data_IF_672618589996
#
_entry.id   IF_672618589996
#
_cell.length_a   1.000
_cell.length_b   1.000
_cell.length_c   1.000
_cell.angle_alpha   90.00
_cell.angle_beta   90.00
_cell.angle_gamma   90.00
#
_symmetry.space_group_name_H-M   'P 1'
#
loop_
_entity.id
_entity.type
_entity.pdbx_description
1 polymer ?
#
# COMPACT_ATOMS: atom_id res chain seq x y z
N UNK A 1 27.90 -2.84 5.88
CA UNK A 1 27.72 -1.81 4.82
C UNK A 1 27.44 -2.83 3.60
N UNK A 2 28.13 -3.26 3.07
CA UNK A 2 27.80 -3.67 1.82
C UNK A 2 27.27 -4.90 1.69
N UNK A 3 26.07 -5.25 0.64
CA UNK A 3 25.38 -6.65 0.90
C UNK A 3 23.70 -6.10 1.10
N UNK A 4 22.27 -6.52 0.78
CA UNK A 4 21.27 -6.48 0.54
C UNK A 4 20.22 -6.94 1.82
N UNK A 5 20.93 -8.08 2.36
CA UNK A 5 20.16 -8.64 3.61
C UNK A 5 20.74 -7.77 4.93
N UNK A 6 21.70 -8.17 5.45
CA UNK A 6 22.89 -7.45 6.42
C UNK A 6 23.05 -6.24 5.93
N UNK A 7 23.29 -5.73 4.82
CA UNK A 7 24.13 -4.34 4.76
C UNK A 7 23.16 -2.97 4.36
N UNK A 8 23.78 -2.14 3.80
CA UNK A 8 22.79 -0.91 3.31
C UNK A 8 22.75 -0.72 1.85
N UNK A 9 23.40 -1.87 1.03
CA UNK A 9 23.50 -1.83 -0.12
C UNK A 9 24.00 -0.54 -0.80
N UNK A 10 25.35 -0.95 -0.29
CA UNK A 10 26.31 -0.24 -0.83
C UNK A 10 27.13 -0.68 -2.22
N UNK A 11 26.74 -1.69 -2.61
CA UNK A 11 27.13 -2.06 -3.98
C UNK A 11 26.80 -1.58 -5.07
N UNK A 12 27.56 -0.80 -5.83
CA UNK A 12 27.00 -0.19 -6.74
C UNK A 12 26.46 -1.03 -8.26
N UNK A 13 27.00 -2.32 -8.05
CA UNK A 13 26.95 -3.06 -9.66
C UNK A 13 26.47 -4.48 -9.35
N UNK A 14 25.50 -4.80 -9.84
CA UNK A 14 24.46 -5.93 -10.20
C UNK A 14 24.40 -6.37 -11.46
N UNK A 15 24.86 -7.48 -11.85
CA UNK A 15 24.79 -7.63 -12.97
C UNK A 15 22.98 -8.36 -13.10
N UNK A 16 22.28 -8.41 -11.82
CA UNK A 16 21.31 -9.53 -11.72
C UNK A 16 19.75 -8.27 -12.25
N UNK A 17 19.18 -8.10 -13.08
CA UNK A 17 18.47 -7.66 -13.61
C UNK A 17 16.98 -7.85 -12.89
N UNK A 18 16.53 -8.69 -12.11
CA UNK A 18 15.41 -8.86 -11.18
C UNK A 18 16.11 -8.22 -9.60
N UNK A 19 17.35 -7.93 -9.37
CA UNK A 19 17.23 -6.84 -8.39
C UNK A 19 17.34 -5.16 -9.21
N UNK A 20 17.86 -5.32 -10.07
CA UNK A 20 17.86 -4.14 -10.90
C UNK A 20 16.07 -3.15 -10.85
N UNK A 21 15.64 -4.37 -11.32
CA UNK A 21 14.15 -4.19 -11.48
C UNK A 21 12.58 -4.26 -10.88
N UNK A 22 13.79 -4.49 -9.29
CA UNK A 22 12.86 -5.14 -7.80
C UNK A 22 12.22 -4.03 -7.68
N UNK A 23 12.15 -2.39 -7.68
CA UNK A 23 11.54 -1.90 -7.40
C UNK A 23 10.77 -0.53 -8.30
N UNK A 24 10.57 -1.83 -9.83
CA UNK A 24 9.96 -1.01 -10.67
C UNK A 24 10.89 -0.88 -11.99
N UNK A 25 10.33 -1.10 -13.30
CA UNK A 25 11.80 -0.89 -14.36
C UNK A 25 12.46 0.28 -14.56
N UNK A 26 13.65 0.57 -14.20
CA UNK A 26 14.13 2.02 -14.20
C UNK A 26 13.61 2.59 -15.61
N UNK A 27 13.88 1.93 -16.62
CA UNK A 27 13.75 2.09 -17.72
C UNK A 27 11.88 2.92 -18.43
N UNK A 28 11.29 2.51 -17.82
CA UNK A 28 9.59 3.06 -17.86
C UNK A 28 9.67 4.57 -17.01
N UNK A 29 10.76 4.48 -16.11
CA UNK A 29 10.44 5.73 -15.00
C UNK A 29 11.64 6.72 -15.67
N UNK A 30 11.21 7.89 -15.52
CA UNK A 30 12.32 9.41 -16.07
C UNK A 30 13.44 9.08 -15.33
N UNK A 31 14.44 9.69 -16.13
CA UNK A 31 15.76 10.04 -16.04
C UNK A 31 15.55 10.73 -14.08
N UNK A 32 15.25 11.95 -14.63
CA UNK A 32 15.01 12.79 -13.41
C UNK A 32 14.22 12.31 -12.14
N UNK A 33 13.34 11.24 -12.39
CA UNK A 33 12.67 10.91 -11.18
C UNK A 33 13.67 9.89 -10.68
N UNK A 34 14.35 9.31 -11.05
CA UNK A 34 15.14 8.21 -10.90
C UNK A 34 16.15 9.10 -10.02
N UNK A 35 17.14 9.99 -10.64
CA UNK A 35 17.81 10.34 -9.97
C UNK A 35 17.61 11.16 -8.04
N UNK A 36 16.40 11.89 -8.13
CA UNK A 36 15.87 12.04 -7.17
C UNK A 36 15.56 11.21 -6.40
N UNK A 37 14.97 9.50 -6.56
CA UNK A 37 15.13 9.06 -5.63
C UNK A 37 16.68 8.05 -5.35
N UNK A 38 17.22 8.72 -6.24
CA UNK A 38 18.52 8.04 -6.05
C UNK A 38 19.21 9.17 -4.69
N UNK A 39 19.10 10.21 -4.76
CA UNK A 39 19.59 11.14 -4.83
C UNK A 39 18.93 10.76 -2.73
N UNK A 40 18.09 10.98 -2.92
CA UNK A 40 17.16 10.75 -1.08
C UNK A 40 17.66 9.04 -0.64
N UNK A 41 17.81 8.08 -1.74
CA UNK A 41 18.24 6.69 -1.19
C UNK A 41 20.03 7.20 -0.59
N UNK A 42 20.81 7.79 -1.58
CA UNK A 42 21.87 8.15 -0.29
C UNK A 42 21.94 9.06 0.66
N UNK A 43 21.13 9.99 0.55
CA UNK A 43 21.04 10.72 1.79
C UNK A 43 20.22 10.33 3.36
N UNK A 44 19.59 9.76 2.95
CA UNK A 44 18.08 9.14 4.23
C UNK A 44 19.05 7.70 4.99
N UNK A 45 19.69 6.40 3.59
CA UNK A 45 20.09 5.54 4.13
C UNK A 45 21.69 5.25 3.93
N UNK A 46 22.22 6.04 2.98
CA UNK A 46 24.05 6.28 3.37
C UNK A 46 24.59 7.03 4.02
N UNK A 47 23.87 8.13 4.35
CA UNK A 47 24.62 9.15 5.04
C UNK A 47 23.30 9.34 6.51
N UNK A 48 22.06 9.44 6.78
CA UNK A 48 21.92 9.63 7.66
C UNK A 48 21.70 8.44 8.49
N UNK A 49 21.52 7.18 8.07
CA UNK A 49 21.27 5.77 9.18
C UNK A 49 22.51 6.06 9.49
N UNK A 50 23.56 5.65 9.07
CA UNK A 50 24.73 5.59 9.42
C UNK A 50 25.22 6.26 10.83
N UNK A 51 24.68 7.38 10.42
CA UNK A 51 25.08 8.41 11.75
C UNK A 51 24.30 8.12 13.08
N UNK A 52 22.47 7.78 12.60
CA UNK A 52 21.80 7.58 13.75
C UNK A 52 22.55 6.38 14.49
N UNK A 53 22.87 5.11 13.70
CA UNK A 53 23.13 4.10 14.20
C UNK A 53 24.81 4.21 15.10
N UNK A 54 25.46 5.13 14.54
CA UNK A 54 26.86 4.95 15.25
C UNK A 54 26.68 6.07 16.57
N UNK A 55 26.15 7.25 16.49
CA UNK A 55 25.20 8.11 17.49
C UNK A 55 24.56 7.38 18.94
N UNK A 56 24.25 5.89 18.06
CA UNK A 56 23.69 5.36 19.29
C UNK A 56 22.59 5.58 19.52
N UNK A 57 21.37 6.01 18.24
CA UNK A 57 19.76 6.75 18.67
C UNK A 57 19.15 5.63 18.46
N UNK A 58 18.22 5.93 19.30
CA UNK A 58 17.29 4.45 19.76
C UNK A 58 17.59 3.51 20.50
N UNK A 59 18.98 3.46 20.90
CA UNK A 59 19.65 2.07 21.45
C UNK A 59 19.71 1.15 19.79
N UNK A 60 20.07 2.01 18.67
CA UNK A 60 20.34 1.34 17.35
C UNK A 60 21.25 0.03 17.63
N UNK A 61 22.59 0.16 18.32
CA UNK A 61 23.95 -0.64 18.53
C UNK A 61 23.23 -1.75 19.26
N UNK A 62 22.38 -1.23 19.97
CA UNK A 62 21.68 -2.82 20.57
C UNK A 62 21.46 -4.09 19.24
N UNK A 63 20.77 -3.38 18.07
CA UNK A 63 20.03 -4.57 16.99
C UNK A 63 21.30 -4.30 15.84
N UNK A 64 21.17 -5.17 14.54
CA UNK A 64 21.68 -4.68 13.56
C UNK A 64 20.69 -3.79 13.14
N UNK A 65 22.54 -3.24 11.76
CA UNK A 65 21.62 -1.61 11.35
C UNK A 65 20.57 -1.76 10.41
N UNK A 66 20.55 -2.95 9.54
CA UNK A 66 19.47 -3.52 8.73
C UNK A 66 18.94 -4.79 9.25
N UNK A 67 17.41 -4.72 9.51
CA UNK A 67 16.70 -5.69 9.30
C UNK A 67 15.35 -5.75 9.57
N UNK A 68 14.48 -6.54 8.87
CA UNK A 68 13.18 -6.42 8.54
C UNK A 68 12.13 -7.06 9.92
N UNK A 69 13.19 -7.78 10.78
CA UNK A 69 12.37 -7.96 11.99
C UNK A 69 12.55 -6.63 13.20
N UNK A 70 11.06 -7.10 14.36
CA UNK A 70 11.71 -6.17 15.07
C UNK A 70 12.08 -6.86 16.51
N UNK A 71 12.83 -6.39 17.64
CA UNK A 71 13.36 -6.80 18.59
C UNK A 71 12.74 -6.82 19.64
N UNK A 72 13.03 -7.64 21.20
CA UNK A 72 12.72 -6.99 22.39
C UNK A 72 14.15 -6.68 22.67
N UNK A 73 13.61 -6.01 24.22
CA UNK A 73 15.02 -5.77 25.11
C UNK A 73 16.18 -6.82 25.69
N UNK A 74 15.63 -8.11 24.50
CA UNK A 74 17.08 -9.49 24.76
C UNK A 74 17.59 -9.22 23.54
N UNK A 75 17.24 -8.80 22.45
CA UNK A 75 17.69 -9.20 21.05
C UNK A 75 16.80 -10.31 20.30
N UNK A 76 16.17 -10.49 20.94
CA UNK A 76 15.47 -11.64 20.39
C UNK A 76 14.20 -11.39 19.84
N UNK A 77 13.94 -11.87 18.66
CA UNK A 77 12.87 -11.62 17.65
C UNK A 77 11.73 -11.45 18.53
N UNK A 78 10.86 -10.57 18.45
CA UNK A 78 9.47 -9.83 19.03
C UNK A 78 8.97 -11.00 18.84
N UNK A 79 8.24 -11.67 20.36
CA UNK A 79 6.94 -12.34 20.22
C UNK A 79 5.66 -11.90 20.82
N UNK A 80 5.47 -11.41 19.38
CA UNK A 80 4.24 -11.24 19.42
C UNK A 80 2.76 -11.47 19.94
N UNK A 81 2.64 -13.15 20.06
CA UNK A 81 1.96 -13.83 20.90
C UNK A 81 1.84 -13.49 22.44
N UNK A 82 3.06 -13.42 23.01
CA UNK A 82 2.69 -13.19 24.50
C UNK A 82 2.00 -11.46 25.02
N UNK A 83 1.72 -10.83 24.20
CA UNK A 83 1.45 -9.69 24.31
C UNK A 83 -0.64 -9.74 23.47
N UNK A 84 -0.91 -10.67 23.01
CA UNK A 84 -2.05 -10.48 22.47
C UNK A 84 -3.23 -11.58 23.42
N UNK A 85 -4.13 -10.95 24.10
CA UNK A 85 -5.17 -11.79 24.39
C UNK A 85 -5.56 -12.82 23.69
N UNK A 86 -6.70 -13.81 24.02
CA UNK A 86 -7.12 -14.94 23.42
C UNK A 86 -8.20 -14.44 21.96
N UNK A 87 -8.72 -13.48 22.56
CA UNK A 87 -9.49 -12.81 21.72
C UNK A 87 -8.74 -11.97 20.56
N UNK A 88 -7.33 -11.64 20.32
CA UNK A 88 -6.74 -11.12 19.33
C UNK A 88 -6.48 -9.68 20.03
N UNK A 89 -6.52 -9.32 20.91
CA UNK A 89 -6.62 -7.83 21.26
C UNK A 89 -5.09 -7.80 21.82
N UNK A 90 -5.11 -6.39 22.19
CA UNK A 90 -3.30 -6.05 22.62
C UNK A 90 -3.94 -6.08 24.15
N UNK A 91 -3.11 -6.84 24.38
CA UNK A 91 -2.92 -6.81 26.43
C UNK A 91 -1.54 -5.78 26.71
N UNK A 92 -2.33 -4.56 26.98
CA UNK A 92 -1.24 -3.46 27.72
C UNK A 92 -0.18 -3.64 28.86
N UNK A 93 -0.85 -4.43 29.72
CA UNK A 93 -0.02 -5.04 30.87
C UNK A 93 1.13 -5.79 30.32
N UNK A 94 0.49 -7.57 29.91
CA UNK A 94 1.65 -8.11 28.81
C UNK A 94 2.66 -7.45 28.25
N UNK A 95 1.93 -6.35 27.21
CA UNK A 95 3.33 -5.20 26.71
C UNK A 95 4.59 -4.65 27.73
N UNK A 96 3.97 -4.06 29.08
CA UNK A 96 4.80 -3.70 29.72
C UNK A 96 5.46 -4.15 30.20
N UNK A 97 5.14 -5.97 30.71
CA UNK A 97 6.09 -6.36 31.59
C UNK A 97 6.72 -6.91 30.37
N UNK A 98 6.72 -7.49 29.28
CA UNK A 98 7.49 -7.79 28.94
C UNK A 98 8.43 -7.53 28.18
N UNK A 99 8.24 -6.13 26.96
CA UNK A 99 9.11 -5.65 26.51
C UNK A 99 8.45 -4.19 25.33
N UNK A 100 9.60 -3.08 25.86
CA UNK A 100 8.93 -2.64 24.29
C UNK A 100 9.37 -2.93 23.56
N UNK A 101 8.99 -2.41 21.91
CA UNK A 101 9.38 -2.59 20.65
C UNK A 101 10.50 -2.30 20.41
N UNK A 102 11.41 -2.73 19.48
CA UNK A 102 12.85 -1.85 19.36
C UNK A 102 12.70 -2.49 18.04
N UNK A 103 12.97 -1.26 16.79
CA UNK A 103 13.07 -1.14 15.57
C UNK A 103 14.33 -1.10 15.17
N UNK A 104 14.94 -1.82 14.03
CA UNK A 104 16.24 -1.34 13.59
C UNK A 104 16.48 0.14 12.73
N UNK A 105 17.77 0.52 12.43
CA UNK A 105 17.45 2.02 12.50
C UNK A 105 17.34 2.42 10.81
N UNK A 106 17.42 1.06 9.47
CA UNK A 106 16.73 1.48 8.79
C UNK A 106 15.21 0.86 8.36
N UNK A 107 14.61 0.25 9.59
CA UNK A 107 13.10 0.26 9.52
C UNK A 107 12.48 1.89 9.86
N UNK A 108 13.23 1.91 10.77
CA UNK A 108 12.42 3.51 11.81
C UNK A 108 13.11 4.21 10.48
N UNK A 109 13.59 4.35 9.98
CA UNK A 109 14.06 5.55 8.95
C UNK A 109 12.93 4.84 7.85
N UNK A 110 12.76 4.22 6.87
CA UNK A 110 11.69 4.13 6.52
C UNK A 110 10.46 4.35 6.86
N UNK A 111 10.14 4.22 7.49
CA UNK A 111 8.50 4.60 8.59
C UNK A 111 8.70 6.10 8.33
N UNK A 112 9.45 6.70 9.09
CA UNK A 112 9.44 8.41 8.94
C UNK A 112 9.60 8.92 7.77
N UNK A 113 10.10 8.26 6.63
CA UNK A 113 10.16 8.58 5.19
C UNK A 113 8.84 7.86 4.89
N UNK A 114 7.88 7.29 5.23
CA UNK A 114 6.58 6.77 4.65
C UNK A 114 5.68 8.02 5.31
N UNK A 115 5.93 8.07 6.27
CA UNK A 115 5.22 9.43 6.96
C UNK A 115 5.67 10.99 6.31
N UNK A 116 6.59 11.29 5.81
CA UNK A 116 6.91 12.73 5.22
C UNK A 116 6.02 12.32 3.94
N UNK A 117 6.37 11.35 3.00
CA UNK A 117 5.88 11.34 1.88
C UNK A 117 4.70 11.11 1.52
N UNK A 118 3.70 10.83 2.07
CA UNK A 118 2.72 11.04 2.05
C UNK A 118 2.17 12.36 2.19
N UNK A 119 2.16 13.56 3.27
CA UNK A 119 2.25 14.46 3.50
C UNK A 119 2.92 15.28 2.44
N UNK A 120 3.96 14.91 1.90
CA UNK A 120 4.39 15.54 0.71
C UNK A 120 3.43 15.10 -0.30
N UNK A 121 3.32 14.34 -0.58
CA UNK A 121 2.59 13.78 -1.92
C UNK A 121 1.20 15.22 -1.79
N UNK A 122 0.82 15.35 -0.97
CA UNK A 122 -0.40 16.36 -0.74
C UNK A 122 -0.39 17.73 -1.01
N UNK A 123 0.70 17.81 -0.40
CA UNK A 123 1.48 19.50 -0.04
C UNK A 123 1.96 19.75 -1.89
N UNK A 124 2.72 18.71 -2.38
CA UNK A 124 3.46 19.09 -3.85
C UNK A 124 2.42 19.00 -4.47
N UNK A 125 1.02 18.34 -4.75
CA UNK A 125 -0.03 18.06 -5.70
C UNK A 125 -0.84 19.68 -5.41
N UNK A 126 -0.86 20.32 -4.53
CA UNK A 126 -1.81 21.26 -4.03
C UNK A 126 -0.99 22.49 -4.57
N UNK A 127 0.81 22.54 -4.07
CA UNK A 127 1.17 23.19 -4.73
C UNK A 127 1.24 23.89 -6.06
N UNK A 128 1.85 22.74 -7.11
CA UNK A 128 1.80 22.45 -8.15
C UNK A 128 0.68 22.30 -9.12
N UNK A 129 -0.05 21.32 -8.61
CA UNK A 129 -1.30 21.26 -9.79
C UNK A 129 -3.13 21.12 -9.44
N UNK A 130 -3.12 22.26 -8.68
CA UNK A 130 -4.21 22.79 -7.78
C UNK A 130 -4.92 23.81 -9.19
N UNK A 131 -4.16 24.32 -10.31
CA UNK A 131 -5.47 24.73 -10.98
C UNK A 131 -5.30 24.24 -12.00
N UNK A 132 -4.41 22.66 -12.57
CA UNK A 132 -4.85 21.57 -13.22
C UNK A 132 -5.84 21.06 -12.96
N UNK A 133 -6.08 20.52 -11.63
CA UNK A 133 -6.48 19.62 -10.69
C UNK A 133 -7.93 20.06 -10.66
N UNK A 134 -8.62 21.63 -10.67
CA UNK A 134 -9.58 22.76 -10.79
C UNK A 134 -10.28 22.14 -12.07
N UNK A 135 -9.35 22.44 -13.23
CA UNK A 135 -9.46 22.68 -14.44
C UNK A 135 -10.14 21.60 -15.37
N UNK A 136 -9.47 20.14 -14.44
CA UNK A 136 -10.07 19.07 -15.20
C UNK A 136 -11.24 18.47 -14.37
N UNK A 137 -11.25 18.64 -13.14
CA UNK A 137 -12.70 18.72 -12.26
C UNK A 137 -13.48 18.78 -13.10
N UNK A 138 -13.49 20.08 -14.28
CA UNK A 138 -14.51 20.84 -14.42
C UNK A 138 -14.49 20.21 -16.17
N UNK A 139 -13.95 20.18 -16.80
CA UNK A 139 -13.63 19.79 -18.32
C UNK A 139 -14.27 18.22 -18.83
N UNK A 140 -15.17 18.17 -19.86
CA UNK A 140 -15.63 16.72 -20.21
C UNK A 140 -14.63 16.24 -21.07
N UNK A 141 -14.35 15.12 -21.04
CA UNK A 141 -13.03 14.01 -21.70
C UNK A 141 -13.69 14.55 -22.85
N UNK A 142 -14.47 14.36 -23.50
CA UNK A 142 -14.88 15.23 -24.88
C UNK A 142 -14.03 16.47 -25.52
N UNK A 143 -14.03 17.34 -24.80
CA UNK A 143 -13.38 18.40 -25.13
C UNK A 143 -11.46 18.44 -25.25
N UNK A 144 -11.15 16.97 -25.21
CA UNK A 144 -9.39 17.28 -25.09
C UNK A 144 -9.11 17.01 -26.88
N UNK A 145 -8.37 18.43 -26.53
CA UNK A 145 -7.79 18.22 -28.51
C UNK A 145 -6.78 17.19 -29.02
N UNK A 146 -6.56 16.03 -28.50
CA UNK A 146 -6.40 14.81 -28.53
C UNK A 146 -6.62 14.22 -29.46
N UNK A 147 -5.73 13.88 -30.70
CA UNK A 147 -6.29 13.16 -31.96
C UNK A 147 -6.88 11.66 -31.40
N UNK A 148 -6.67 11.16 -29.93
CA UNK A 148 -6.92 9.95 -29.61
C UNK A 148 -8.13 10.31 -29.07
N UNK A 149 -8.54 10.94 -28.27
CA UNK A 149 -9.73 11.54 -27.67
C UNK A 149 -11.13 11.60 -29.23
N UNK A 150 -10.37 12.64 -29.93
CA UNK A 150 -11.37 12.49 -31.18
C UNK A 150 -11.59 11.20 -31.86
N UNK A 151 -10.28 10.27 -32.08
CA UNK A 151 -11.00 9.30 -32.58
C UNK A 151 -12.05 8.07 -31.35
N UNK A 152 -12.10 8.42 -30.56
CA UNK A 152 -12.09 7.49 -29.18
C UNK A 152 -13.73 8.00 -29.28
N UNK A 153 -13.98 9.14 -29.58
CA UNK A 153 -15.14 10.26 -29.15
C UNK A 153 -16.92 9.29 -29.94
N UNK A 154 -16.22 8.23 -31.09
CA UNK A 154 -17.42 7.15 -31.66
C UNK A 154 -17.55 6.77 -30.91
N UNK A 155 -16.83 6.30 -29.73
CA UNK A 155 -17.61 4.92 -28.61
C UNK A 155 -18.23 5.45 -27.69
N UNK A 156 -19.22 5.13 -27.30
CA UNK A 156 -19.96 5.21 -26.50
C UNK A 156 -19.19 5.28 -25.03
N UNK A 157 -19.13 6.22 -24.19
CA UNK A 157 -18.98 6.31 -22.64
C UNK A 157 -19.57 4.95 -22.00
N UNK A 158 -18.50 4.64 -21.14
CA UNK A 158 -19.52 4.11 -19.85
C UNK A 158 -20.48 4.51 -19.12
N UNK A 159 -21.69 4.30 -18.92
CA UNK A 159 -22.07 5.04 -18.02
C UNK A 159 -22.32 4.56 -16.87
N UNK A 160 -22.74 6.23 -16.35
CA UNK A 160 -21.92 6.34 -14.66
C UNK A 160 -22.59 4.93 -13.77
N UNK A 161 -24.11 4.17 -14.04
CA UNK A 161 -24.84 3.41 -13.30
C UNK A 161 -24.27 1.99 -13.51
N UNK A 162 -23.28 1.62 -14.14
CA UNK A 162 -22.53 0.79 -14.24
C UNK A 162 -21.81 0.58 -12.78
N UNK A 163 -20.46 1.76 -12.85
CA UNK A 163 -20.13 1.82 -11.49
C UNK A 163 -20.71 1.70 -10.55
N UNK A 164 -21.34 2.83 -10.35
CA UNK A 164 -22.88 2.46 -9.05
C UNK A 164 -23.24 0.68 -9.07
N UNK A 165 -23.46 0.10 -9.60
CA UNK A 165 -23.82 -1.51 -9.92
C UNK A 165 -22.58 -2.10 -9.20
N UNK A 166 -21.73 -1.74 -9.33
CA UNK A 166 -20.57 -2.13 -8.60
C UNK A 166 -20.33 -2.14 -7.39
N UNK A 167 -20.25 -0.89 -7.04
CA UNK A 167 -19.99 0.01 -5.80
C UNK A 167 -20.99 -0.49 -4.42
N UNK A 168 -22.11 -0.63 -5.05
CA UNK A 168 -23.36 -0.46 -4.10
C UNK A 168 -23.29 -1.65 -3.36
N UNK A 169 -23.51 -3.08 -4.22
CA UNK A 169 -23.08 -4.12 -3.88
C UNK A 169 -21.84 -4.32 -2.65
N UNK A 170 -20.80 -3.98 -3.50
CA UNK A 170 -19.65 -3.89 -2.76
C UNK A 170 -19.34 -3.48 -1.54
N UNK A 171 -20.24 -2.36 -1.51
CA UNK A 171 -19.93 -2.11 -0.23
C UNK A 171 -20.68 -1.79 1.21
N UNK A 172 -22.04 -2.86 0.43
CA UNK A 172 -23.04 -3.27 1.41
C UNK A 172 -22.27 -4.86 1.54
N UNK A 173 -21.29 -5.42 1.45
CA UNK A 173 -20.95 -6.82 1.29
C UNK A 173 -19.48 -6.57 2.37
N UNK A 174 -18.82 -5.34 1.98
CA UNK A 174 -17.96 -4.85 3.00
C UNK A 174 -19.02 -4.84 4.50
N UNK A 175 -19.66 -4.00 4.45
CA UNK A 175 -20.60 -3.94 5.71
C UNK A 175 -20.65 -5.48 6.38
N UNK A 176 -21.34 -6.37 5.43
CA UNK A 176 -22.18 -7.55 6.31
C UNK A 176 -21.05 -8.08 6.64
N UNK A 177 -19.54 -8.00 5.65
CA UNK A 177 -18.33 -8.79 6.88
C UNK A 177 -17.86 -8.16 8.02
N UNK A 178 -17.89 -7.05 8.15
CA UNK A 178 -17.75 -6.46 9.49
C UNK A 178 -18.46 -6.84 10.66
N UNK A 179 -19.76 -6.45 10.37
CA UNK A 179 -21.12 -6.65 11.10
C UNK A 179 -21.06 -8.48 11.42
N UNK A 180 -20.92 -9.72 10.45
CA UNK A 180 -21.48 -10.77 11.01
C UNK A 180 -20.26 -11.24 11.47
N UNK A 181 -18.72 -10.63 11.05
CA UNK A 181 -17.56 -11.64 12.00
C UNK A 181 -17.16 -10.59 12.99
N UNK A 182 -16.48 -11.24 13.85
CA UNK A 182 -16.21 -10.60 15.07
C UNK A 182 -14.55 -9.92 14.61
N UNK A 183 -14.95 -8.50 13.63
CA UNK A 183 -13.77 -7.95 13.28
C UNK A 183 -13.11 -6.97 14.06
N UNK A 184 -14.17 -6.68 14.98
CA UNK A 184 -13.80 -5.55 15.77
C UNK A 184 -14.02 -4.45 15.00
N UNK A 185 -14.13 -4.42 14.45
CA UNK A 185 -14.15 -2.78 13.48
C UNK A 185 -15.43 -2.46 13.55
N UNK A 186 -15.68 -0.93 13.51
CA UNK A 186 -16.64 -0.47 13.81
C UNK A 186 -17.40 0.17 12.04
N UNK A 187 -18.77 0.32 11.98
CA UNK A 187 -18.53 0.79 10.44
C UNK A 187 -17.97 1.96 10.44
N UNK A 188 -17.82 3.40 11.10
CA UNK A 188 -17.60 4.35 10.54
C UNK A 188 -16.17 3.98 9.90
N UNK A 189 -15.36 3.56 10.40
CA UNK A 189 -14.18 3.32 10.47
C UNK A 189 -13.58 2.64 8.67
N UNK A 190 -14.68 1.84 7.81
CA UNK A 190 -14.45 1.61 6.98
C UNK A 190 -15.06 2.62 5.86
N UNK A 191 -16.32 3.44 6.49
CA UNK A 191 -16.27 4.49 5.46
C UNK A 191 -14.44 5.38 5.94
N UNK A 192 -14.75 5.33 6.48
CA UNK A 192 -13.17 6.82 6.71
C UNK A 192 -11.72 6.43 6.08
N UNK A 193 -11.87 4.61 5.70
CA UNK A 193 -11.02 4.36 4.76
C UNK A 193 -11.00 4.34 3.39
N UNK A 194 -12.24 4.77 3.05
CA UNK A 194 -12.86 4.67 1.81
C UNK A 194 -12.43 6.13 1.75
N UNK A 195 -13.04 7.01 2.28
CA UNK A 195 -12.86 8.79 2.27
C UNK A 195 -11.03 9.36 2.10
N UNK A 196 -10.45 8.18 2.65
CA UNK A 196 -8.81 8.75 2.47
C UNK A 196 -8.50 8.18 1.22
N UNK A 197 -8.81 6.93 1.15
CA UNK A 197 -8.69 6.14 -0.70
C UNK A 197 -8.80 7.47 -1.49
N UNK A 198 -9.91 8.00 -1.63
CA UNK A 198 -11.00 8.85 -2.49
C UNK A 198 -9.90 9.74 -2.35
N UNK A 199 -9.82 10.84 -1.88
CA UNK A 199 -8.64 12.11 -1.17
C UNK A 199 -7.22 11.55 -2.06
N UNK A 200 -6.78 10.45 -2.07
CA UNK A 200 -5.39 9.88 -1.94
C UNK A 200 -5.25 10.02 -3.46
N UNK A 201 -6.25 9.26 -4.13
CA UNK A 201 -6.26 8.81 -5.75
C UNK A 201 -6.03 9.62 -6.35
N UNK A 202 -6.42 11.25 -6.38
CA UNK A 202 -5.94 12.19 -7.50
C UNK A 202 -4.29 12.13 -7.25
N UNK A 203 -3.97 12.47 -5.88
CA UNK A 203 -2.41 13.07 -5.86
C UNK A 203 -1.71 12.34 -6.51
N UNK A 204 -2.07 10.93 -5.34
CA UNK A 204 -0.99 9.72 -5.71
C UNK A 204 -0.87 9.04 -7.50
N UNK A 205 -2.26 9.33 -8.12
CA UNK A 205 -2.34 8.85 -9.43
C UNK A 205 -1.37 10.00 -10.18
N UNK A 206 -1.71 10.96 -10.18
CA UNK A 206 -0.87 12.50 -10.48
C UNK A 206 0.79 12.22 -10.91
N UNK A 207 1.03 11.92 -9.74
CA UNK A 207 2.75 11.67 -9.43
C UNK A 207 3.04 10.17 -10.15
N UNK A 208 2.24 9.48 -9.90
CA UNK A 208 2.47 7.91 -10.48
C UNK A 208 2.12 8.22 -12.43
N UNK A 209 1.53 8.61 -12.73
CA UNK A 209 1.12 9.21 -14.09
C UNK A 209 2.70 9.90 -14.78
N UNK A 210 3.17 10.69 -14.12
CA UNK A 210 4.67 11.86 -14.58
C UNK A 210 5.64 11.01 -13.88
N UNK A 211 5.86 10.30 -12.96
CA UNK A 211 6.95 9.71 -12.57
C UNK A 211 7.14 8.00 -12.59
N UNK A 212 6.05 7.55 -13.00
CA UNK A 212 5.70 6.37 -13.10
C UNK A 212 6.09 5.43 -11.25
N UNK A 213 6.44 6.38 -10.11
CA UNK A 213 6.11 5.93 -8.86
C UNK A 213 5.00 6.05 -8.21
N UNK A 214 4.57 5.04 -7.23
CA UNK A 214 3.37 4.75 -6.65
C UNK A 214 3.76 4.67 -4.97
N UNK A 215 3.24 6.07 -4.56
CA UNK A 215 2.86 5.62 -3.15
C UNK A 215 2.42 5.46 -2.38
N UNK A 216 2.69 4.36 -1.03
CA UNK A 216 2.07 3.24 -0.24
C UNK A 216 1.24 4.21 0.78
N UNK A 217 -0.29 4.19 1.10
CA UNK A 217 -1.05 4.82 1.82
C UNK A 217 -0.93 3.55 3.08
N UNK A 218 -0.26 2.24 3.39
CA UNK A 218 -0.14 1.59 3.96
C UNK A 218 -0.18 2.15 5.42
N UNK A 219 0.82 2.73 5.55
CA UNK A 219 1.86 3.55 6.96
C UNK A 219 0.80 4.79 7.43
N UNK A 220 0.15 5.69 6.49
CA UNK A 220 -1.01 6.40 7.39
C UNK A 220 -2.38 5.37 7.56
N UNK A 221 -2.66 4.33 6.79
CA UNK A 221 -3.80 4.13 7.02
C UNK A 221 -3.99 3.39 8.45
N UNK A 222 -2.64 2.63 8.96
CA UNK A 222 -2.29 1.54 9.89
C UNK A 222 -2.14 3.28 11.26
N UNK A 223 -1.50 4.07 10.75
CA UNK A 223 -1.70 5.22 12.16
C UNK A 223 -2.84 5.84 12.29
N UNK A 224 -3.86 6.02 11.46
CA UNK A 224 -5.15 6.76 11.30
C UNK A 224 -5.91 5.96 12.36
N UNK A 225 -6.03 4.69 11.78
CA UNK A 225 -7.03 3.68 12.92
C UNK A 225 -6.50 3.03 13.43
N UNK A 226 -5.15 3.03 14.14
CA UNK A 226 -4.23 2.48 15.39
C UNK A 226 -4.48 3.66 16.56
N UNK A 227 -4.75 4.88 16.35
CA UNK A 227 -5.26 6.09 16.66
C UNK A 227 -6.44 6.35 17.31
N UNK A 228 -7.42 5.94 16.44
CA UNK A 228 -9.01 5.65 16.31
C UNK A 228 -9.39 4.48 17.13
N UNK A 229 -8.83 3.48 16.76
CA UNK A 229 -9.77 1.85 17.71
C UNK A 229 -8.42 1.71 18.46
N UNK A 230 -7.37 1.84 19.08
CA UNK A 230 -6.01 1.58 19.97
C UNK A 230 -6.46 -0.09 20.23
N UNK A 231 -5.35 -1.29 19.88
CA UNK A 231 -5.58 -2.29 20.44
C UNK A 231 -6.42 -3.64 19.99
N UNK A 232 -6.46 -3.28 18.55
CA UNK A 232 -7.08 -3.99 17.68
C UNK A 232 -6.37 -4.28 16.21
N UNK A 233 -6.06 -4.90 16.18
CA UNK A 233 -5.05 -5.72 15.34
C UNK A 233 -5.34 -5.93 14.23
N UNK A 234 -6.77 -6.75 14.19
CA UNK A 234 -7.51 -7.14 13.44
C UNK A 234 -8.32 -6.09 11.89
N UNK A 235 -9.03 -5.34 12.95
CA UNK A 235 -9.50 -3.85 12.60
C UNK A 235 -8.29 -3.08 12.00
N UNK A 236 -7.47 -2.98 11.98
CA UNK A 236 -6.40 -1.92 11.49
C UNK A 236 -5.63 -3.14 10.30
N UNK A 237 -5.60 -4.55 10.38
CA UNK A 237 -5.22 -4.42 9.09
C UNK A 237 -6.49 -4.72 8.08
N UNK A 238 -7.67 -4.49 8.68
CA UNK A 238 -8.96 -4.45 7.53
C UNK A 238 -8.61 -2.84 6.77
N UNK A 239 -8.99 -2.31 8.01
CA UNK A 239 -9.03 -0.39 7.32
C UNK A 239 -7.59 -0.03 6.34
N UNK A 240 -6.23 -0.90 7.49
CA UNK A 240 -5.10 -0.94 5.84
C UNK A 240 -5.87 -1.54 4.87
N UNK A 241 -6.36 -2.61 4.24
CA UNK A 241 -6.56 -3.11 3.21
C UNK A 241 -7.80 -2.53 2.38
N UNK A 242 -8.83 -2.12 2.82
CA UNK A 242 -9.67 -1.00 2.59
C UNK A 242 -9.00 0.18 2.34
N UNK A 243 -8.15 1.00 2.79
CA UNK A 243 -7.80 1.89 2.80
C UNK A 243 -6.34 2.11 1.76
N UNK A 244 -5.99 1.23 1.65
CA UNK A 244 -4.60 0.83 0.36
C UNK A 244 -5.04 0.62 -1.10
N UNK A 245 -5.65 -0.70 -0.87
CA UNK A 245 -5.71 -2.06 -2.25
C UNK A 245 -7.10 -0.69 -3.06
N UNK A 246 -7.65 -0.36 -2.32
CA UNK A 246 -9.15 0.56 -3.03
C UNK A 246 -8.49 1.35 -3.89
N UNK A 247 -7.43 2.37 -3.17
CA UNK A 247 -7.03 2.93 -3.99
C UNK A 247 -5.79 2.72 -5.19
N UNK A 248 -5.17 1.77 -4.83
CA UNK A 248 -4.49 0.86 -6.00
C UNK A 248 -5.18 0.38 -6.92
N UNK A 249 -6.28 -0.41 -6.41
CA UNK A 249 -7.31 -1.05 -8.07
C UNK A 249 -7.63 0.24 -8.83
N UNK A 250 -7.94 1.49 -8.07
CA UNK A 250 -8.89 2.59 -8.84
C UNK A 250 -7.49 2.86 -9.98
N UNK A 251 -6.20 2.90 -9.38
CA UNK A 251 -5.27 3.56 -9.92
C UNK A 251 -4.70 2.50 -11.24
N UNK A 252 -4.98 1.40 -11.01
CA UNK A 252 -4.34 0.18 -11.87
C UNK A 252 -5.74 0.03 -12.78
N UNK A 253 -7.20 0.10 -12.82
CA UNK A 253 -8.04 0.25 -13.51
C UNK A 253 -8.00 1.71 -14.45
N UNK A 254 -7.40 2.55 -13.87
CA UNK A 254 -7.09 4.06 -14.26
C UNK A 254 -6.39 3.68 -15.41
N UNK A 255 -5.12 2.74 -15.09
CA UNK A 255 -4.03 3.24 -16.03
C UNK A 255 -4.61 2.21 -17.22
N UNK A 256 -5.25 0.45 -16.92
CA UNK A 256 -5.66 0.09 -18.26
C UNK A 256 -6.47 0.93 -19.14
N UNK A 257 -7.44 1.52 -18.68
CA UNK A 257 -8.46 2.42 -19.43
C UNK A 257 -7.59 3.38 -20.49
N UNK A 258 -6.70 4.02 -19.75
CA UNK A 258 -5.82 5.08 -20.71
C UNK A 258 -4.97 4.14 -21.56
N UNK A 259 -4.74 2.85 -21.40
CA UNK A 259 -3.86 1.85 -22.52
C UNK A 259 -4.76 1.79 -23.41
N UNK A 260 -5.96 1.11 -23.12
CA UNK A 260 -7.19 0.75 -24.00
C UNK A 260 -7.56 2.10 -24.87
N UNK A 261 -7.38 3.13 -24.11
CA UNK A 261 -7.53 4.75 -24.79
C UNK A 261 -6.71 4.60 -26.50
N UNK A 262 -5.09 4.16 -25.85
CA UNK A 262 -4.19 4.26 -26.85
C UNK A 262 -4.59 3.21 -28.18
N UNK A 263 -4.88 1.91 -27.34
CA UNK A 263 -5.21 0.72 -28.34
C UNK A 263 -6.40 0.84 -29.29
N UNK A 264 -6.69 2.02 -29.05
CA UNK A 264 -8.68 2.12 -29.69
C UNK A 264 -9.13 0.47 -28.96
N UNK A 265 -9.31 0.74 -27.87
CA UNK A 265 -10.42 -0.51 -27.68
C UNK A 265 -11.85 0.58 -26.98
N UNK A 266 -12.73 -0.07 -27.04
CA UNK A 266 -13.47 0.58 -26.84
C UNK A 266 -14.01 0.16 -25.15
N UNK A 267 -14.58 1.69 -24.83
CA UNK A 267 -14.81 1.62 -23.60
C UNK A 267 -15.54 0.87 -22.55
N UNK A 268 -16.87 0.02 -23.32
CA UNK A 268 -17.52 -1.00 -22.42
C UNK A 268 -17.25 -2.29 -22.44
N UNK A 269 -16.63 -2.79 -23.75
CA UNK A 269 -16.14 -3.80 -23.39
C UNK A 269 -14.62 -3.39 -22.58
N UNK A 270 -14.01 -3.01 -22.46
CA UNK A 270 -13.15 -2.54 -21.85
C UNK A 270 -13.55 -2.72 -20.06
N UNK A 271 -14.37 -2.52 -19.92
CA UNK A 271 -15.16 -2.23 -18.75
C UNK A 271 -15.28 -3.91 -18.31
N UNK A 272 -16.30 -4.39 -19.06
CA UNK A 272 -16.50 -5.59 -18.76
C UNK A 272 -15.59 -6.81 -18.84
N UNK A 273 -14.33 -6.74 -18.92
CA UNK A 273 -13.37 -7.60 -19.77
C UNK A 273 -12.83 -7.67 -18.21
N UNK A 274 -12.80 -5.88 -17.62
CA UNK A 274 -11.54 -6.06 -16.04
C UNK A 274 -12.63 -6.83 -15.29
N UNK A 275 -13.70 -6.68 -15.30
CA UNK A 275 -14.82 -6.77 -13.96
C UNK A 275 -14.97 -8.14 -14.28
N UNK A 276 -14.53 -9.08 -15.24
CA UNK A 276 -14.75 -10.07 -15.34
C UNK A 276 -13.62 -11.15 -15.00
N UNK A 277 -12.01 -10.25 -15.76
CA UNK A 277 -10.64 -10.35 -15.31
C UNK A 277 -10.45 -10.69 -13.67
N UNK A 278 -11.28 -9.55 -13.18
CA UNK A 278 -11.19 -9.03 -11.15
C UNK A 278 -12.12 -10.46 -10.79
N UNK A 279 -13.20 -10.74 -11.28
CA UNK A 279 -13.56 -11.87 -10.33
C UNK A 279 -12.92 -12.90 -10.41
N UNK A 280 -12.47 -13.66 -11.63
CA UNK A 280 -11.89 -15.04 -12.00
C UNK A 280 -10.77 -14.92 -11.07
N UNK A 281 -9.63 -13.63 -11.30
CA UNK A 281 -8.48 -13.29 -10.16
C UNK A 281 -8.49 -13.34 -8.75
N UNK A 282 -10.12 -12.66 -8.31
CA UNK A 282 -10.12 -12.92 -6.96
C UNK A 282 -10.21 -14.26 -6.64
N UNK A 283 -11.24 -15.22 -7.49
CA UNK A 283 -11.99 -16.41 -6.89
C UNK A 283 -11.03 -17.67 -6.68
N UNK A 284 -9.68 -17.15 -7.86
CA UNK A 284 -9.02 -18.15 -8.11
C UNK A 284 -7.88 -17.80 -6.76
N UNK A 285 -7.55 -16.56 -7.05
CA UNK A 285 -6.57 -16.41 -5.79
C UNK A 285 -7.07 -17.04 -4.24
N UNK A 286 -8.26 -16.80 -3.74
CA UNK A 286 -8.91 -17.49 -2.41
C UNK A 286 -9.19 -18.83 -2.92
N UNK A 287 -9.00 -19.40 -3.78
CA UNK A 287 -9.05 -20.84 -4.22
C UNK A 287 -8.22 -21.40 -3.65
N UNK A 288 -6.82 -20.67 -4.67
CA UNK A 288 -5.82 -21.23 -4.09
C UNK A 288 -5.17 -21.36 -2.99
N UNK A 289 -5.81 -20.33 -2.69
CA UNK A 289 -5.46 -20.19 -0.80
C UNK A 289 -6.09 -21.06 -0.09
N UNK A 290 -7.21 -21.46 -0.20
CA UNK A 290 -7.99 -22.11 0.45
C UNK A 290 -7.37 -23.80 0.19
N UNK A 291 -6.97 -23.82 -0.66
CA UNK A 291 -5.89 -25.46 -1.35
C UNK A 291 -4.90 -25.94 -0.49
N UNK A 292 -4.39 -24.05 -0.49
CA UNK A 292 -2.68 -23.97 0.06
C UNK A 292 -2.86 -25.01 1.70
N UNK A 293 -4.33 -24.21 2.31
CA UNK A 293 -4.15 -24.17 3.51
C UNK A 293 -5.34 -25.90 4.06
N UNK A 294 -5.36 -26.50 2.66
CA UNK A 294 -6.04 -27.92 2.63
C UNK A 294 -5.02 -29.07 2.83
N UNK A 295 -3.90 -28.76 1.83
CA UNK A 295 -3.48 -29.78 1.43
C UNK A 295 -1.88 -30.07 1.96
N UNK A 296 -1.07 -28.40 1.87
CA UNK A 296 0.12 -28.16 2.53
C UNK A 296 -0.11 -28.72 3.73
N UNK A 297 0.43 -29.80 4.41
CA UNK A 297 0.80 -30.49 5.82
C UNK A 297 1.96 -29.14 6.47
N UNK A 298 1.46 -29.02 7.09
CA UNK A 298 2.43 -28.34 7.86
C UNK A 298 2.89 -26.53 8.09
N UNK A 299 1.79 -25.89 7.08
CA UNK A 299 1.53 -24.43 7.20
C UNK A 299 1.72 -24.14 8.87
N UNK A 300 0.58 -24.56 9.13
CA UNK A 300 0.26 -23.86 10.04
C UNK A 300 1.28 -24.47 11.33
N UNK A 301 2.52 -24.70 11.37
CA UNK A 301 3.23 -25.49 12.42
C UNK A 301 4.08 -24.36 13.31
N UNK A 302 3.72 -23.15 13.12
CA UNK A 302 4.54 -21.74 13.56
C UNK A 302 3.02 -21.07 14.24
N UNK A 303 1.82 -21.62 14.37
CA UNK A 303 0.72 -20.71 14.75
C UNK A 303 -0.57 -21.56 15.39
N UNK A 304 -1.04 -21.12 16.69
CA UNK A 304 -2.09 -22.03 17.37
C UNK A 304 -3.42 -21.94 16.65
N UNK A 305 -3.77 -23.12 16.50
CA UNK A 305 -5.23 -23.02 15.41
C UNK A 305 -6.36 -22.28 16.73
N UNK A 306 -6.90 -21.30 16.02
CA UNK A 306 -7.78 -20.43 16.16
C UNK A 306 -8.21 -20.12 14.99
N UNK A 307 -9.37 -21.33 14.29
CA UNK A 307 -10.49 -20.96 14.38
C UNK A 307 -11.05 -22.37 14.17
N UNK A 308 -12.28 -23.11 14.46
CA UNK A 308 -12.68 -24.51 13.37
C UNK A 308 -14.23 -23.93 13.44
N UNK A 309 -14.67 -24.42 12.55
CA UNK A 309 -15.85 -24.40 11.84
C UNK A 309 -17.00 -23.95 12.81
#
# INVERSE_FOLDING_TARGET
MFGVVHGLGMSLITFDWSQIAYIGSPLATPWWAEANVFAGFMFFFWFLTPILYYTNTWYAQYMPISSRTSYDNQKQAYDVTRILNPDATLNLTAYKAYSPLFLSTTFAMSYGLSFASIIATLVHAFLYYRKQIWTQARRSLSEQPDIHARLMSRYPQVPEWWYALIFIPTVIFGIVAIEVWPTQMPVWAFFLALVISFVYIIPIGMIQAITNQQVGLNVITELVIGYALPGHPVAMMLFKTWGYISMAQALQFTSDFKLGHYMKIPPRPMFAAQVVATVIAGTTQLGVQAWMFTNIAGMYSGQPRSYGV
#
